data_IF_266034265839
#
_entry.id   IF_266034265839
#
_cell.length_a   1.000
_cell.length_b   1.000
_cell.length_c   1.000
_cell.angle_alpha   90.00
_cell.angle_beta   90.00
_cell.angle_gamma   90.00
#
_symmetry.space_group_name_H-M   'P 1'
#
loop_
_entity.id
_entity.type
_entity.pdbx_description
1 polymer ?
#
# COMPACT_ATOMS: atom_id res chain seq x y z
N UNK A 1 -12.33 -6.52 -14.51
CA UNK A 1 -11.66 -6.94 -13.88
C UNK A 1 -12.86 -6.41 -12.82
N UNK A 2 -14.10 -6.11 -12.57
CA UNK A 2 -15.46 -6.27 -11.53
C UNK A 2 -15.87 -7.59 -11.53
N UNK A 3 -16.50 -8.52 -12.52
CA UNK A 3 -16.50 -9.50 -12.74
C UNK A 3 -15.79 -10.46 -11.93
N UNK A 4 -14.60 -10.81 -12.06
CA UNK A 4 -13.59 -11.69 -11.15
C UNK A 4 -13.92 -11.00 -9.59
N UNK A 5 -13.67 -9.88 -9.66
CA UNK A 5 -14.00 -9.48 -8.43
C UNK A 5 -15.44 -9.59 -7.17
N UNK A 6 -16.34 -9.68 -8.31
CA UNK A 6 -17.92 -9.87 -7.75
C UNK A 6 -17.91 -11.98 -7.81
N UNK A 7 -16.95 -12.43 -8.17
CA UNK A 7 -17.14 -13.70 -8.48
C UNK A 7 -16.48 -14.29 -7.10
N UNK A 8 -15.86 -14.00 -6.44
CA UNK A 8 -14.96 -14.21 -4.82
C UNK A 8 -16.09 -14.28 -4.21
N UNK A 9 -17.16 -13.56 -4.71
CA UNK A 9 -18.34 -13.34 -3.73
C UNK A 9 -19.28 -14.52 -3.41
N UNK A 10 -19.17 -15.12 -4.19
CA UNK A 10 -20.17 -16.26 -5.10
C UNK A 10 -19.41 -18.26 -4.44
N UNK A 11 -19.32 -18.17 -3.56
CA UNK A 11 -18.23 -19.60 -2.98
C UNK A 11 -18.74 -21.24 -3.85
N UNK A 12 -19.93 -21.14 -3.87
CA UNK A 12 -20.69 -22.11 -4.55
C UNK A 12 -20.21 -22.35 -6.39
N UNK A 13 -20.26 -20.68 -6.95
CA UNK A 13 -19.49 -21.01 -8.62
C UNK A 13 -18.53 -21.41 -8.48
N UNK A 14 -17.72 -21.21 -7.58
CA UNK A 14 -16.02 -21.57 -7.93
C UNK A 14 -15.95 -22.79 -6.88
N UNK A 15 -16.77 -23.29 -6.31
CA UNK A 15 -16.41 -24.54 -5.51
C UNK A 15 -15.90 -26.04 -6.65
N UNK A 16 -15.72 -25.96 -7.66
CA UNK A 16 -15.60 -26.89 -8.45
C UNK A 16 -14.56 -26.56 -9.30
N UNK A 17 -13.32 -25.42 -8.42
CA UNK A 17 -12.77 -24.98 -9.64
C UNK A 17 -11.46 -26.01 -9.43
N UNK A 18 -10.71 -26.75 -10.21
CA UNK A 18 -9.30 -27.46 -10.49
C UNK A 18 -8.40 -26.29 -10.49
N UNK A 19 -7.11 -26.10 -9.96
CA UNK A 19 -6.08 -25.48 -10.22
C UNK A 19 -5.69 -24.46 -11.60
N UNK A 20 -5.72 -25.28 -12.60
CA UNK A 20 -5.93 -24.50 -14.04
C UNK A 20 -6.68 -23.54 -14.07
N UNK A 21 -7.76 -23.68 -13.29
CA UNK A 21 -9.01 -22.43 -13.45
C UNK A 21 -9.05 -21.14 -12.75
N UNK A 22 -7.68 -21.63 -11.66
CA UNK A 22 -7.18 -21.04 -10.47
C UNK A 22 -6.35 -19.62 -11.27
N UNK A 23 -5.62 -20.70 -12.05
CA UNK A 23 -4.26 -19.87 -13.17
C UNK A 23 -4.64 -19.23 -14.08
N UNK A 24 -5.82 -19.70 -15.09
CA UNK A 24 -6.37 -18.59 -15.94
C UNK A 24 -7.32 -17.73 -15.00
N UNK A 25 -7.92 -17.77 -13.82
CA UNK A 25 -7.98 -16.22 -13.06
C UNK A 25 -6.60 -15.35 -12.96
N UNK A 26 -5.49 -15.94 -12.32
CA UNK A 26 -4.17 -15.28 -12.43
C UNK A 26 -3.58 -14.62 -13.39
N UNK A 27 -3.77 -15.68 -14.20
CA UNK A 27 -3.38 -15.02 -15.61
C UNK A 27 -4.10 -14.09 -16.69
N UNK A 28 -5.35 -14.00 -16.65
CA UNK A 28 -6.38 -12.50 -16.87
C UNK A 28 -6.12 -11.46 -16.36
N UNK A 29 -5.75 -11.77 -15.05
CA UNK A 29 -5.47 -10.59 -13.83
C UNK A 29 -4.61 -9.73 -14.05
N UNK A 30 -3.37 -10.34 -14.27
CA UNK A 30 -1.62 -9.89 -14.17
C UNK A 30 -1.23 -8.97 -14.83
N UNK A 31 -1.75 -9.13 -16.30
CA UNK A 31 -1.45 -8.36 -17.05
C UNK A 31 -2.03 -6.70 -17.17
N UNK A 32 -3.25 -6.82 -16.24
CA UNK A 32 -3.91 -5.50 -15.37
C UNK A 32 -2.81 -4.85 -14.22
N UNK A 33 -2.36 -5.72 -13.61
CA UNK A 33 -1.32 -5.06 -12.70
C UNK A 33 0.07 -3.67 -13.36
N UNK A 34 -0.25 -3.56 -14.38
CA UNK A 34 0.46 -2.96 -15.17
C UNK A 34 0.02 -1.34 -15.09
N UNK A 35 1.78 -0.69 -14.65
CA UNK A 35 0.35 1.18 -13.70
C UNK A 35 0.86 2.08 -14.90
N UNK A 36 1.92 1.68 -15.96
CA UNK A 36 1.93 3.01 -16.82
C UNK A 36 0.98 1.98 -18.10
N UNK A 37 0.34 1.50 -18.40
CA UNK A 37 -0.76 0.82 -19.02
C UNK A 37 -2.27 1.06 -18.59
N UNK A 38 -2.22 1.22 -17.27
CA UNK A 38 -4.00 1.35 -17.01
C UNK A 38 -3.99 2.16 -15.60
N UNK A 39 -5.28 2.52 -15.46
CA UNK A 39 -5.70 3.55 -14.32
C UNK A 39 -5.12 3.39 -12.93
N UNK A 40 -5.03 3.84 -11.57
CA UNK A 40 -4.74 3.73 -10.51
C UNK A 40 -6.15 2.22 -10.06
N UNK A 41 -7.05 2.91 -10.57
CA UNK A 41 -8.22 2.11 -10.04
C UNK A 41 -7.88 0.72 -10.51
N UNK A 42 -7.89 0.78 -11.76
CA UNK A 42 -8.35 -0.64 -12.68
C UNK A 42 -6.81 -1.48 -12.38
N UNK A 43 -6.23 -1.20 -11.70
CA UNK A 43 -4.52 -2.07 -11.13
C UNK A 43 -4.62 -2.08 -9.53
N UNK A 44 -5.26 -1.49 -9.01
CA UNK A 44 -5.55 -1.52 -7.60
C UNK A 44 -6.55 -3.38 -7.54
N UNK A 45 -7.84 -2.50 -8.35
CA UNK A 45 -8.95 -3.75 -8.50
C UNK A 45 -8.15 -4.96 -8.75
N UNK A 46 -7.16 -4.82 -10.07
CA UNK A 46 -6.68 -6.08 -10.31
C UNK A 46 -5.29 -6.96 -8.87
N UNK A 47 -4.83 -5.90 -8.18
CA UNK A 47 -4.36 -6.13 -7.16
C UNK A 47 -5.19 -6.96 -6.06
N UNK A 48 -6.63 -6.00 -5.97
CA UNK A 48 -7.64 -7.21 -5.15
C UNK A 48 -7.82 -8.63 -5.63
N UNK A 49 -7.70 -8.61 -7.08
CA UNK A 49 -8.73 -9.62 -7.25
C UNK A 49 -7.77 -10.95 -7.28
N UNK A 50 -6.26 -10.54 -7.61
CA UNK A 50 -5.31 -11.81 -7.07
C UNK A 50 -4.97 -11.81 -5.62
N UNK A 51 -5.45 -10.87 -4.64
CA UNK A 51 -5.50 -11.41 -3.41
C UNK A 51 -6.62 -11.58 -2.88
N UNK A 52 -8.22 -11.32 -3.62
CA UNK A 52 -8.80 -12.28 -3.05
C UNK A 52 -8.85 -13.76 -3.49
N UNK A 53 -8.45 -13.55 -4.46
CA UNK A 53 -8.51 -15.27 -5.13
C UNK A 53 -7.67 -15.77 -4.29
N UNK A 54 -6.30 -15.72 -4.39
CA UNK A 54 -5.22 -16.19 -3.87
C UNK A 54 -5.17 -16.83 -2.28
N UNK A 55 -6.38 -15.76 -0.89
CA UNK A 55 -6.93 -16.45 0.00
C UNK A 55 -7.86 -17.40 -0.32
N UNK A 56 -8.49 -17.54 -1.43
CA UNK A 56 -9.35 -18.50 -1.64
C UNK A 56 -8.79 -19.61 -2.45
N UNK A 57 -7.93 -19.55 -2.96
CA UNK A 57 -7.43 -20.87 -3.51
C UNK A 57 -6.68 -22.12 -2.59
N UNK A 58 -7.14 -23.41 -3.00
CA UNK A 58 -6.31 -24.41 -1.98
C UNK A 58 -5.16 -24.73 -1.63
N UNK A 59 -4.65 -25.22 -0.43
CA UNK A 59 -3.40 -24.92 0.38
C UNK A 59 -2.60 -25.64 -0.92
N UNK A 60 -2.88 -26.80 -1.38
CA UNK A 60 -1.43 -28.29 -2.32
C UNK A 60 -0.77 -26.96 -3.35
N UNK A 61 -1.78 -26.09 -3.74
CA UNK A 61 -1.00 -25.76 -5.02
C UNK A 61 -0.56 -24.25 -4.85
N UNK A 62 -0.53 -23.37 -3.69
CA UNK A 62 -0.07 -22.32 -3.30
C UNK A 62 1.12 -21.88 -3.38
N UNK A 63 2.17 -22.90 -3.48
CA UNK A 63 3.75 -22.50 -4.21
C UNK A 63 3.68 -22.40 -5.40
N UNK A 64 3.41 -23.16 -6.20
CA UNK A 64 3.76 -23.07 -7.81
C UNK A 64 2.59 -21.62 -7.98
N UNK A 65 1.42 -21.39 -7.63
CA UNK A 65 1.07 -19.86 -7.91
C UNK A 65 1.76 -18.43 -7.88
N UNK A 66 2.19 -19.02 -6.44
CA UNK A 66 3.17 -17.74 -6.10
C UNK A 66 4.56 -17.56 -6.54
N UNK A 67 5.21 -18.79 -7.12
CA UNK A 67 6.33 -18.52 -8.01
C UNK A 67 5.85 -18.04 -9.53
N UNK A 68 4.37 -17.93 -10.25
CA UNK A 68 4.06 -17.72 -11.28
C UNK A 68 3.51 -16.30 -10.93
N UNK A 69 2.99 -15.92 -10.39
CA UNK A 69 2.60 -14.43 -9.82
C UNK A 69 3.61 -13.61 -9.22
N UNK A 70 4.83 -13.92 -8.59
CA UNK A 70 5.84 -13.38 -8.13
C UNK A 70 6.65 -13.12 -9.82
N UNK A 71 6.99 -13.89 -10.19
CA UNK A 71 7.20 -13.69 -12.08
C UNK A 71 6.95 -13.03 -12.93
N UNK A 72 5.40 -12.99 -12.85
CA UNK A 72 4.48 -11.85 -13.76
C UNK A 72 4.74 -10.93 -13.26
N UNK A 73 4.37 -10.29 -11.81
CA UNK A 73 4.54 -8.90 -11.04
C UNK A 73 5.95 -8.10 -11.46
N UNK A 74 7.32 -9.46 -11.49
CA UNK A 74 8.03 -8.32 -11.80
C UNK A 74 8.44 -8.09 -13.30
N UNK A 75 7.90 -9.06 -14.33
CA UNK A 75 7.77 -8.68 -15.23
C UNK A 75 7.09 -7.64 -15.81
N UNK A 76 6.24 -7.19 -15.11
CA UNK A 76 5.42 -5.76 -15.34
C UNK A 76 5.52 -5.03 -14.51
N UNK A 77 6.74 -4.86 -13.34
CA UNK A 77 7.46 -3.78 -12.96
C UNK A 77 9.10 -3.71 -13.25
N UNK A 78 9.41 -4.52 -14.55
CA UNK A 78 10.66 -4.14 -15.33
C UNK A 78 9.82 -3.12 -16.20
N UNK A 79 11.02 -1.85 -15.96
CA UNK A 79 10.60 -1.05 -17.02
C UNK A 79 11.37 -0.93 -18.46
N UNK A 80 10.46 -1.07 -19.19
CA UNK A 80 11.30 -0.60 -20.25
C UNK A 80 11.46 0.35 -20.19
N UNK A 81 13.31 0.77 -20.51
CA UNK A 81 13.78 1.94 -20.14
C UNK A 81 13.84 2.49 -21.65
N UNK A 82 12.56 3.73 -21.34
CA UNK A 82 13.09 5.49 -22.06
C UNK A 82 11.67 5.69 -21.94
N UNK A 83 12.01 7.33 -21.40
CA UNK A 83 11.17 8.23 -21.43
C UNK A 83 9.73 8.38 -20.70
N UNK A 84 9.82 8.25 -19.18
CA UNK A 84 9.16 9.81 -18.29
C UNK A 84 9.75 10.18 -17.18
N UNK A 85 10.78 10.88 -17.12
CA UNK A 85 10.47 11.70 -15.96
C UNK A 85 9.25 12.49 -15.58
N UNK A 86 8.43 11.54 -14.38
CA UNK A 86 7.85 12.17 -13.47
C UNK A 86 7.77 11.62 -11.98
N UNK A 87 8.71 12.56 -11.35
CA UNK A 87 8.73 13.01 -10.09
C UNK A 87 7.68 12.94 -9.25
N UNK A 88 6.85 11.71 -9.11
CA UNK A 88 5.97 11.86 -8.72
C UNK A 88 6.68 11.38 -6.84
N UNK A 89 7.08 12.32 -5.80
CA UNK A 89 7.27 12.40 -4.39
C UNK A 89 5.84 11.63 -3.91
N UNK A 90 6.20 10.71 -3.24
CA UNK A 90 5.60 10.06 -2.65
C UNK A 90 6.57 9.90 -1.09
N UNK A 91 6.28 11.11 -0.49
CA UNK A 91 6.88 11.39 1.20
C UNK A 91 6.12 10.89 1.66
N UNK A 92 6.70 9.09 1.94
CA UNK A 92 6.12 8.66 3.77
C UNK A 92 6.22 9.67 4.39
N UNK A 93 5.19 9.97 4.89
CA UNK A 93 5.33 10.71 6.25
C UNK A 93 5.65 9.94 7.47
N UNK A 94 6.79 10.05 7.79
CA UNK A 94 7.37 9.59 9.09
C UNK A 94 6.38 9.66 10.35
N UNK A 95 5.72 8.68 10.70
CA UNK A 95 4.35 9.08 12.07
C UNK A 95 5.36 9.24 13.36
N UNK A 96 6.62 9.30 13.34
CA UNK A 96 7.50 9.38 14.76
C UNK A 96 7.38 10.70 15.21
N UNK A 97 6.64 12.00 14.74
CA UNK A 97 6.54 13.28 15.39
C UNK A 97 4.96 13.07 16.04
N UNK A 98 4.20 12.43 16.46
CA UNK A 98 2.86 12.43 17.01
C UNK A 98 2.92 12.79 18.51
N UNK A 99 2.81 14.06 19.00
CA UNK A 99 2.68 14.03 20.44
C UNK A 99 1.38 13.69 20.61
N UNK A 100 1.32 12.80 21.70
CA UNK A 100 0.00 12.40 22.46
C UNK A 100 -0.75 13.87 23.06
N UNK A 101 -1.48 13.75 22.21
CA UNK A 101 -2.34 15.33 22.73
C UNK A 101 -2.80 14.87 24.36
N UNK A 102 -2.39 15.34 25.55
CA UNK A 102 -2.36 15.61 26.89
C UNK A 102 -3.71 15.95 26.50
N UNK A 103 -4.80 15.07 27.32
CA UNK A 103 -6.11 15.68 27.40
C UNK A 103 -6.89 16.85 28.72
N UNK A 104 -7.58 16.90 28.00
CA UNK A 104 -8.64 18.49 28.99
C UNK A 104 -8.05 17.60 29.94
N UNK A 105 -7.16 19.01 30.79
CA UNK A 105 -8.00 19.38 32.13
C UNK A 105 -6.45 20.59 32.83
N UNK A 106 -5.78 22.15 31.97
CA UNK A 106 -5.26 22.77 33.23
C UNK A 106 -5.84 24.24 33.00
N UNK A 107 -6.73 24.62 33.92
CA UNK A 107 -7.41 25.45 34.30
C UNK A 107 -6.45 25.62 35.51
N UNK A 108 -5.31 27.27 34.94
CA UNK A 108 -5.26 27.74 36.17
C UNK A 108 -3.80 28.02 36.65
N UNK A 109 -2.97 29.03 36.33
CA UNK A 109 -2.49 29.73 37.85
C UNK A 109 -0.97 30.08 36.97
N UNK A 110 -0.88 31.43 36.33
CA UNK A 110 -0.04 32.98 37.47
C UNK A 110 0.65 32.76 37.35
N UNK A 111 1.62 34.24 37.07
CA UNK A 111 2.41 35.12 36.98
C UNK A 111 4.23 34.27 37.04
N UNK A 112 4.76 34.81 36.69
CA UNK A 112 5.69 35.89 36.71
C UNK A 112 7.08 36.32 35.53
N UNK A 113 6.95 37.62 34.52
CA UNK A 113 7.89 37.84 33.99
C UNK A 113 8.97 38.47 34.68
N UNK A 114 10.07 38.04 34.00
CA UNK A 114 11.31 38.62 33.75
C UNK A 114 12.21 38.85 34.83
N UNK A 115 13.94 38.46 34.56
CA UNK A 115 15.24 38.78 35.09
C UNK A 115 16.16 38.76 34.03
N UNK A 116 17.02 40.01 33.78
CA UNK A 116 17.45 39.91 32.85
C UNK A 116 19.33 39.66 33.60
N UNK A 117 20.11 38.51 33.31
CA UNK A 117 21.53 38.27 33.83
C UNK A 117 22.32 39.99 33.40
N UNK A 118 22.78 40.64 34.43
CA UNK A 118 23.73 41.67 34.17
C UNK A 118 25.12 41.35 34.35
N UNK A 119 25.66 40.96 33.15
CA UNK A 119 27.74 40.91 33.39
C UNK A 119 27.60 42.47 33.92
N UNK A 120 28.70 42.47 34.69
CA UNK A 120 29.71 43.47 35.39
C UNK A 120 31.22 43.58 34.84
N UNK A 121 31.46 44.42 34.53
CA UNK A 121 32.54 45.12 33.83
C UNK A 121 32.83 46.77 34.21
N UNK A 122 33.60 46.94 35.81
CA UNK A 122 34.44 47.99 35.88
C UNK A 122 35.52 48.27 35.31
N UNK A 123 36.42 49.23 35.29
CA UNK A 123 36.64 50.47 35.89
C UNK A 123 37.14 51.76 35.20
N UNK A 124 37.40 52.71 35.72
CA UNK A 124 38.60 53.57 35.67
C UNK A 124 40.03 53.46 35.64
#
# INVERSE_FOLDING_TARGET
>A
MEFLSTLTQLPKVFANFVGDQYMSVFAISLPYTNHFKYNHYTVSLAHHVIAAWFLKCRLPFRRDFVKFIIKALKANMLPFEETQSIKSEIVNEDSSNRKRSSSLTEQGSCKTSSAPARYDIKPP
#
